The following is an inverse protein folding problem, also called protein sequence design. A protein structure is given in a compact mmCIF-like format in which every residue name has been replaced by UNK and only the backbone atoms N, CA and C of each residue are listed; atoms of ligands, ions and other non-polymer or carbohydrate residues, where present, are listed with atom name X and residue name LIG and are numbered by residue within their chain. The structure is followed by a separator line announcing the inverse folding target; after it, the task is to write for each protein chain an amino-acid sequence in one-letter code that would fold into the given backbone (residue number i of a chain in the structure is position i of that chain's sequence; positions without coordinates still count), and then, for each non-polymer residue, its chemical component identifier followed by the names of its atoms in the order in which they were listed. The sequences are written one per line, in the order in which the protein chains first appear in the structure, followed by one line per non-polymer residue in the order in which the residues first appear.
data_IF_638599024836
#
_entry.id   IF_638599024836
#
_cell.length_a   1.000
_cell.length_b   1.000
_cell.length_c   1.000
_cell.angle_alpha   90.00
_cell.angle_beta   90.00
_cell.angle_gamma   90.00
#
_symmetry.space_group_name_H-M   'P 1'
#
loop_
_entity.id
_entity.type
_entity.pdbx_description
1 polymer ?
#
# COMPACT_ATOMS: atom_id res chain seq x y z
N UNK A 1 11.64 12.63 -16.90
CA UNK A 1 11.38 13.33 -15.75
C UNK A 1 9.89 12.64 -15.23
N UNK A 2 9.90 11.91 -14.22
CA UNK A 2 8.43 11.42 -13.96
C UNK A 2 7.70 12.13 -13.12
N UNK A 3 6.23 12.43 -13.34
CA UNK A 3 5.38 13.73 -13.19
C UNK A 3 5.15 13.61 -11.71
N UNK A 4 5.11 11.91 -11.36
CA UNK A 4 4.84 11.91 -10.01
C UNK A 4 5.74 11.93 -8.54
N UNK A 5 7.27 12.39 -9.47
CA UNK A 5 8.29 13.03 -8.33
C UNK A 5 8.17 14.40 -8.32
N UNK A 6 8.02 15.04 -9.46
CA UNK A 6 7.41 16.57 -9.48
C UNK A 6 6.54 16.95 -8.15
N UNK A 7 5.14 16.17 -8.05
CA UNK A 7 4.06 16.62 -7.61
C UNK A 7 4.47 16.12 -6.01
N UNK A 8 4.95 14.92 -5.67
CA UNK A 8 5.93 14.56 -4.18
C UNK A 8 6.62 15.79 -4.08
N UNK A 9 7.87 16.32 -4.78
CA UNK A 9 8.51 17.46 -3.88
C UNK A 9 7.97 18.61 -4.24
N UNK A 10 7.11 19.04 -4.56
CA UNK A 10 6.14 19.91 -4.26
C UNK A 10 5.22 19.72 -3.08
N UNK A 11 4.57 18.60 -2.99
CA UNK A 11 3.93 18.67 -1.31
C UNK A 11 5.14 18.68 -0.38
N UNK A 12 6.14 17.99 -0.52
CA UNK A 12 7.25 17.60 0.92
C UNK A 12 7.68 19.54 1.10
N UNK A 13 7.21 19.95 -0.47
CA UNK A 13 7.81 21.85 -0.28
C UNK A 13 7.03 22.52 0.84
N UNK A 14 5.70 22.49 -0.19
CA UNK A 14 4.42 22.91 0.83
C UNK A 14 4.49 22.50 2.20
N UNK A 15 4.53 21.18 2.53
CA UNK A 15 4.97 20.96 4.38
C UNK A 15 5.94 20.96 4.96
N UNK A 16 7.16 21.97 4.09
CA UNK A 16 8.37 21.76 5.02
C UNK A 16 8.34 22.64 5.82
N UNK A 17 7.61 23.73 6.09
CA UNK A 17 7.15 24.65 7.09
C UNK A 17 6.06 23.77 8.63
N UNK A 18 6.20 22.87 8.53
CA UNK A 18 6.02 21.71 9.24
C UNK A 18 6.74 20.60 10.25
N UNK A 19 8.15 21.56 10.06
CA UNK A 19 9.62 20.15 10.33
C UNK A 19 9.90 19.29 9.59
N UNK A 20 10.50 18.48 9.80
CA UNK A 20 11.61 17.21 8.83
C UNK A 20 10.72 16.04 8.33
N UNK A 21 9.85 16.48 6.91
CA UNK A 21 9.09 15.80 6.14
C UNK A 21 9.37 14.65 5.44
N UNK A 22 9.41 13.83 5.13
CA UNK A 22 9.75 12.74 4.20
C UNK A 22 8.62 11.72 3.64
N UNK A 23 8.91 11.68 2.02
CA UNK A 23 7.97 11.01 1.05
C UNK A 23 9.17 9.63 1.44
N UNK A 24 7.87 8.51 1.84
CA UNK A 24 8.78 7.03 1.06
C UNK A 24 7.56 6.69 0.44
N UNK A 25 7.98 6.10 -0.85
CA UNK A 25 7.20 5.24 -1.95
C UNK A 25 6.62 4.14 -1.34
N UNK A 26 5.50 3.52 -1.43
CA UNK A 26 4.27 2.38 -0.87
C UNK A 26 3.77 2.06 -1.57
N UNK A 27 3.21 1.00 -1.97
CA UNK A 27 1.73 0.73 -2.80
C UNK A 27 1.29 1.55 -3.72
N UNK A 28 2.12 1.98 -4.89
CA UNK A 28 1.83 2.77 -6.25
C UNK A 28 1.75 4.03 -5.72
N UNK A 29 1.86 4.37 -4.82
CA UNK A 29 1.71 6.13 -3.96
C UNK A 29 3.13 6.30 -2.87
N UNK A 30 2.96 7.18 -2.44
CA UNK A 30 3.70 7.88 -1.40
C UNK A 30 3.13 7.94 -0.09
N UNK A 31 3.55 7.73 1.05
CA UNK A 31 3.41 7.70 2.09
C UNK A 31 4.46 9.10 3.01
N UNK A 32 4.03 9.92 3.55
CA UNK A 32 4.31 11.45 3.89
C UNK A 32 4.43 11.18 4.90
N UNK A 33 5.62 11.27 5.66
CA UNK A 33 6.24 11.10 7.48
C UNK A 33 6.72 11.95 8.17
N UNK A 34 6.50 12.81 9.58
CA UNK A 34 7.20 13.50 9.96
C UNK A 34 7.22 12.80 11.60
N UNK A 35 9.17 12.99 11.88
CA UNK A 35 9.28 12.23 13.08
C UNK A 35 8.59 10.73 13.03
N UNK A 36 8.65 9.99 11.53
CA UNK A 36 8.47 8.88 11.87
C UNK A 36 6.97 8.23 11.53
N UNK A 37 6.17 9.53 11.79
CA UNK A 37 4.63 9.30 11.97
C UNK A 37 4.47 9.44 11.20
N UNK A 38 3.55 8.33 9.67
CA UNK A 38 2.68 8.80 8.93
C UNK A 38 1.31 9.52 8.99
N UNK A 39 1.13 10.81 8.69
CA UNK A 39 0.21 11.72 8.56
C UNK A 39 -0.43 11.96 7.05
N UNK A 40 0.09 11.37 6.17
CA UNK A 40 -0.19 12.08 4.48
C UNK A 40 0.27 10.87 4.02
N UNK A 41 -0.84 10.79 2.43
CA UNK A 41 -0.31 10.07 1.61
C UNK A 41 -0.48 10.77 0.49
N UNK A 42 0.37 9.91 -0.80
CA UNK A 42 -0.58 10.92 -2.08
C UNK A 42 -0.21 9.50 -2.87
N UNK A 43 -1.91 9.33 -3.74
CA UNK A 43 -1.64 8.74 -4.69
C UNK A 43 -2.32 9.26 -6.14
N UNK A 44 -2.00 8.85 -7.17
CA UNK A 44 -2.95 9.22 -8.63
C UNK A 44 -2.20 11.01 -8.53
N UNK A 45 -1.07 11.62 -8.06
CA UNK A 45 -1.11 13.16 -8.12
C UNK A 45 -2.20 13.83 -6.98
N UNK A 46 -2.99 13.33 -6.05
CA UNK A 46 -3.91 13.58 -4.76
C UNK A 46 -3.04 13.57 -3.91
N UNK A 47 -3.17 14.41 -2.85
CA UNK A 47 -2.68 14.61 -1.17
C UNK A 47 -4.11 13.85 -0.25
N UNK A 48 -3.59 13.16 0.40
CA UNK A 48 -4.64 12.88 1.29
C UNK A 48 -4.03 12.83 2.86
N UNK A 49 -4.96 13.58 3.78
CA UNK A 49 -4.56 13.37 5.01
C UNK A 49 -5.05 12.41 6.17
N UNK A 50 -4.63 11.91 7.13
CA UNK A 50 -4.97 11.25 7.78
C UNK A 50 -5.75 11.94 8.90
N UNK A 51 -7.16 11.18 8.95
CA UNK A 51 -8.19 11.71 9.66
C UNK A 51 -8.62 10.94 10.96
N UNK A 52 -9.14 11.25 12.04
CA UNK A 52 -10.12 10.48 12.91
C UNK A 52 -10.96 10.90 13.22
N UNK A 53 -12.13 10.94 13.87
CA UNK A 53 -13.29 11.42 14.10
C UNK A 53 -13.57 12.85 14.60
N UNK A 54 -12.50 13.47 15.33
CA UNK A 54 -12.22 14.85 15.61
C UNK A 54 -11.99 15.45 14.49
N UNK A 55 -11.17 15.30 13.53
CA UNK A 55 -10.48 16.21 12.61
C UNK A 55 -11.72 15.94 11.08
N UNK A 56 -12.15 14.51 10.67
CA UNK A 56 -13.42 14.18 9.79
C UNK A 56 -13.82 15.37 9.33
N UNK A 57 -14.91 15.98 10.76
CA UNK A 57 -15.54 16.90 10.23
C UNK A 57 -15.39 18.16 9.58
N UNK A 58 -14.04 18.50 9.96
CA UNK A 58 -13.56 19.49 8.84
C UNK A 58 -13.61 19.35 7.47
N UNK A 59 -12.71 17.99 7.23
CA UNK A 59 -12.26 17.96 5.34
C UNK A 59 -13.95 17.61 5.03
N UNK A 60 -15.01 17.22 6.14
CA UNK A 60 -16.49 16.87 5.75
C UNK A 60 -16.92 18.26 4.97
N UNK A 61 -16.40 19.59 5.47
CA UNK A 61 -17.16 20.65 5.66
C UNK A 61 -16.35 21.41 4.32
N UNK A 62 -15.22 21.23 3.83
CA UNK A 62 -14.13 21.76 2.78
C UNK A 62 -14.40 20.94 1.71
N UNK A 63 -15.32 19.89 1.91
CA UNK A 63 -16.11 19.36 0.52
C UNK A 63 -15.10 17.89 0.35
N UNK A 64 -14.11 17.56 1.13
CA UNK A 64 -13.08 16.61 0.80
C UNK A 64 -13.58 15.39 0.39
N UNK A 65 -13.04 14.71 -0.15
CA UNK A 65 -13.40 13.12 -0.58
C UNK A 65 -12.75 11.68 0.72
N UNK A 66 -13.32 10.72 1.13
CA UNK A 66 -12.30 9.80 1.24
C UNK A 66 -11.58 9.09 0.42
N UNK A 67 -10.38 9.14 0.59
CA UNK A 67 -9.31 7.75 0.24
C UNK A 67 -10.48 6.77 0.00
N UNK A 68 -10.48 5.82 -1.45
CA UNK A 68 -10.71 4.30 -0.89
C UNK A 68 -10.34 3.54 -1.86
N UNK A 69 -10.13 2.34 -1.60
CA UNK A 69 -9.15 1.57 -2.36
C UNK A 69 -10.79 0.10 -2.55
N UNK A 70 -9.71 -0.53 -3.34
CA UNK A 70 -10.51 -2.05 -3.62
C UNK A 70 -10.55 -1.88 -5.20
N UNK A 71 -11.80 -3.43 -5.35
CA UNK A 71 -11.98 -3.36 -6.82
C UNK A 71 -13.39 -3.40 -7.00
N UNK A 72 -14.02 -3.55 -8.33
CA UNK A 72 -15.34 -3.82 -8.36
C UNK A 72 -15.98 -5.19 -8.00
N UNK A 73 -15.30 -6.06 -7.49
CA UNK A 73 -15.67 -7.35 -7.36
C UNK A 73 -15.63 -7.39 -5.55
N UNK A 74 -15.04 -6.66 -5.22
CA UNK A 74 -14.87 -6.42 -3.49
C UNK A 74 -15.45 -5.14 -2.87
N UNK A 75 -16.35 -4.17 -3.79
CA UNK A 75 -15.82 -2.88 -3.21
C UNK A 75 -15.19 -2.26 -2.74
N UNK A 76 -15.79 -0.85 -2.32
CA UNK A 76 -14.39 0.02 -2.18
C UNK A 76 -14.44 0.04 -0.65
N UNK A 77 -13.36 0.42 -0.28
CA UNK A 77 -13.33 0.30 1.47
C UNK A 77 -12.49 2.00 1.48
N UNK A 78 -13.18 2.50 2.06
CA UNK A 78 -13.24 3.99 2.90
C UNK A 78 -12.00 4.08 4.05
N UNK A 79 -10.98 4.81 3.72
CA UNK A 79 -9.93 4.83 4.47
C UNK A 79 -10.73 5.68 5.81
N UNK A 80 -9.54 6.26 6.35
CA UNK A 80 -9.32 7.33 7.13
C UNK A 80 -8.45 8.02 7.07
N UNK A 81 -8.04 8.52 5.56
CA UNK A 81 -7.63 9.84 4.75
C UNK A 81 -8.56 10.22 3.66
N UNK A 82 -8.36 11.49 3.70
CA UNK A 82 -8.95 12.23 3.22
C UNK A 82 -8.34 13.25 2.40
N UNK A 83 -8.98 13.84 1.46
CA UNK A 83 -8.08 14.51 0.76
C UNK A 83 -7.62 15.88 0.99
N UNK A 84 -6.72 16.29 0.40
CA UNK A 84 -6.31 17.77 1.10
C UNK A 84 -7.50 18.66 0.11
N UNK A 85 -7.90 19.55 0.77
CA UNK A 85 -9.17 20.51 -0.19
C UNK A 85 -7.87 21.33 -1.72
N UNK A 86 -8.14 21.57 -2.19
CA UNK A 86 -7.79 22.54 -3.58
C UNK A 86 -7.24 23.60 -2.96
N UNK A 87 -8.04 24.59 -2.48
CA UNK A 87 -7.73 25.49 -2.17
C UNK A 87 -6.10 25.58 -1.37
N UNK A 88 -6.02 24.36 -0.25
CA UNK A 88 -4.43 24.07 0.30
C UNK A 88 -3.68 24.07 -0.13
N UNK A 89 -3.60 23.21 -1.55
CA UNK A 89 -2.71 23.12 -2.51
C UNK A 89 -1.79 24.16 -2.97
N UNK A 90 -2.50 25.66 -2.93
CA UNK A 90 -2.28 26.86 -3.33
C UNK A 90 -0.94 27.45 -2.61
N UNK A 91 -0.72 27.26 -1.11
CA UNK A 91 -0.42 28.40 -0.90
C UNK A 91 0.48 27.03 0.77
N UNK A 92 1.85 27.30 1.06
CA UNK A 92 2.32 26.51 2.51
C UNK A 92 1.15 26.90 3.60
N UNK A 93 0.89 28.59 3.75
CA UNK A 93 -0.07 28.94 4.78
C UNK A 93 -1.51 28.37 5.06
N UNK A 94 -1.95 28.00 3.70
CA UNK A 94 -3.19 27.80 3.71
C UNK A 94 -3.24 26.20 3.89
N UNK A 95 -2.03 25.15 3.50
CA UNK A 95 -1.34 24.19 3.76
C UNK A 95 -2.13 23.66 5.30
N UNK A 96 -1.09 24.60 5.55
CA UNK A 96 -0.44 24.27 7.25
C UNK A 96 -1.67 23.85 8.53
N UNK A 97 -3.20 24.02 8.35
CA UNK A 97 -3.68 23.77 9.00
C UNK A 97 -4.09 22.65 8.78
N UNK A 98 -4.28 22.10 7.62
CA UNK A 98 -4.71 20.84 7.14
C UNK A 98 -3.42 19.63 7.10
N UNK A 99 -2.69 20.32 7.08
CA UNK A 99 -1.32 19.55 7.62
C UNK A 99 -0.98 18.74 9.05
N UNK A 100 -1.73 20.16 10.18
CA UNK A 100 -1.81 19.83 11.68
C UNK A 100 -2.53 18.81 11.78
N UNK A 101 -3.99 19.31 11.17
CA UNK A 101 -5.36 18.13 11.25
C UNK A 101 -4.31 16.70 11.35
N UNK A 102 -4.05 16.27 10.17
CA UNK A 102 -3.15 15.33 9.81
C UNK A 102 -2.66 15.09 11.04
N UNK A 103 -1.87 15.14 11.45
CA UNK A 103 -0.42 15.32 12.52
C UNK A 103 -1.33 14.68 13.77
N UNK A 104 -1.95 15.55 14.24
CA UNK A 104 -2.71 15.15 15.03
C UNK A 104 -3.76 13.98 15.59
N UNK A 105 -4.33 13.91 14.00
CA UNK A 105 -5.12 12.25 13.89
C UNK A 105 -3.96 10.80 14.01
N UNK A 106 -2.78 11.46 13.14
CA UNK A 106 -1.74 10.04 13.28
C UNK A 106 -1.37 10.20 15.24
N UNK A 107 -0.61 11.33 15.37
CA UNK A 107 -0.40 10.91 17.20
C UNK A 107 -1.63 10.23 18.05
N UNK A 108 -2.64 10.93 17.44
CA UNK A 108 -3.67 9.99 18.88
C UNK A 108 -3.98 8.73 18.35
N UNK A 109 -3.50 8.49 17.11
CA UNK A 109 -3.90 6.38 16.79
C UNK A 109 -2.19 6.26 17.04
N UNK A 110 -1.53 6.98 17.06
CA UNK A 110 0.11 6.42 17.59
C UNK A 110 -0.39 5.91 18.90
N UNK A 111 -0.75 6.95 20.00
CA UNK A 111 -0.42 6.56 21.15
C UNK A 111 -2.00 5.80 21.39
N UNK A 112 -3.01 5.55 20.80
CA UNK A 112 -4.18 4.79 21.19
C UNK A 112 -3.39 3.19 20.82
N UNK A 113 -2.81 3.40 20.11
CA UNK A 113 -1.76 1.93 19.46
C UNK A 113 -1.24 1.08 21.04
N UNK A 114 -0.42 2.30 21.20
CA UNK A 114 0.34 2.22 22.19
C UNK A 114 0.01 1.70 23.55
N UNK A 115 -1.33 2.38 23.59
CA UNK A 115 -2.31 2.00 24.99
C UNK A 115 -2.74 1.27 25.04
N UNK A 116 -3.45 0.16 23.34
CA UNK A 116 -3.74 -1.13 23.37
C UNK A 116 -2.90 -1.82 23.27
N UNK A 117 -2.25 -2.64 24.38
CA UNK A 117 -1.96 -3.85 23.73
C UNK A 117 -1.88 -4.56 22.51
N UNK A 118 -1.23 -4.86 21.54
CA UNK A 118 -1.53 -5.71 20.32
C UNK A 118 -2.30 -7.56 20.61
N UNK A 119 -3.36 -7.57 20.61
CA UNK A 119 -3.65 -9.16 20.48
C UNK A 119 -2.39 -9.98 19.89
N UNK A 120 -1.72 -10.34 20.62
CA UNK A 120 0.03 -11.22 20.18
C UNK A 120 -0.91 -12.17 19.14
N UNK A 121 -0.68 -11.94 17.82
CA UNK A 121 -0.87 -12.95 16.82
C UNK A 121 0.09 -14.00 16.98
N UNK A 122 -0.93 -15.43 17.82
CA UNK A 122 -0.99 -16.74 18.02
C UNK A 122 -0.36 -17.00 16.12
N UNK A 123 1.40 -17.01 16.31
CA UNK A 123 2.13 -17.75 14.98
C UNK A 123 2.06 -19.08 15.77
N UNK A 124 0.94 -19.99 14.83
CA UNK A 124 1.13 -21.34 15.19
C UNK A 124 1.92 -21.92 14.24
N UNK A 125 3.05 -21.89 15.09
CA UNK A 125 4.02 -23.10 14.98
C UNK A 125 3.46 -24.36 14.80
N UNK A 126 3.26 -24.95 13.33
CA UNK A 126 2.46 -26.00 12.98
C UNK A 126 4.31 -26.76 13.23
N UNK A 127 4.84 -27.40 14.27
CA UNK A 127 5.75 -27.92 14.46
C UNK A 127 5.49 -29.70 13.72
N UNK A 128 6.08 -29.69 12.55
CA UNK A 128 5.83 -30.91 12.02
C UNK A 128 7.01 -31.68 12.74
N UNK A 129 6.32 -32.61 13.65
CA UNK A 129 6.95 -33.60 14.19
C UNK A 129 7.12 -34.45 13.04
N UNK A 130 8.15 -35.32 12.20
CA UNK A 130 8.74 -35.86 11.89
C UNK A 130 9.44 -36.75 12.27
N UNK A 131 8.92 -37.83 13.23
CA UNK A 131 9.21 -39.13 13.58
C UNK A 131 10.03 -39.57 12.60
N UNK A 132 11.26 -40.12 13.30
CA UNK A 132 12.26 -41.22 12.25
C UNK A 132 11.13 -42.79 12.54
N UNK A 133 11.26 -43.49 11.05
CA UNK A 133 12.02 -44.77 11.51
C UNK A 133 12.36 -45.20 10.18
N UNK A 134 13.35 -45.43 10.46
CA UNK A 134 14.10 -46.19 9.55
C UNK A 134 13.54 -48.10 9.35
N UNK A 135 13.99 -48.32 7.76
CA UNK A 135 14.75 -49.73 7.60
C UNK A 135 14.60 -49.81 6.12
N UNK A 136 15.81 -50.02 5.06
CA UNK A 136 16.12 -50.79 4.19
C UNK A 136 15.19 -51.66 3.33
N UNK A 137 15.24 -51.59 2.09
CA UNK A 137 16.20 -52.51 1.39
C UNK A 137 15.78 -52.59 0.24
N UNK A 138 16.88 -51.93 -0.86
CA UNK A 138 16.90 -52.86 -1.84
C UNK A 138 16.14 -53.65 -3.14
N UNK A 139 16.94 -53.05 -4.42
CA UNK A 139 17.08 -53.50 -5.31
C UNK A 139 16.53 -53.16 -7.04
N UNK A 140 16.94 -52.55 -7.55
CA UNK A 140 16.89 -52.95 -9.22
C UNK A 140 16.13 -52.30 -10.15
N UNK A 141 16.99 -51.36 -10.81
CA UNK A 141 16.78 -50.64 -12.11
C UNK A 141 17.41 -52.25 -13.37
N UNK A 142 16.99 -52.12 -14.34
CA UNK A 142 16.70 -51.47 -15.35
C UNK A 142 15.86 -51.73 -16.42
N UNK A 143 15.80 -51.09 -17.61
CA UNK A 143 15.94 -51.08 -19.24
C UNK A 143 14.52 -50.97 -19.79
N UNK A 144 14.65 -49.47 -20.49
CA UNK A 144 15.55 -49.88 -22.35
C UNK A 144 13.88 -49.72 -22.83
N UNK A 145 13.18 -49.32 -24.03
CA UNK A 145 13.99 -49.05 -25.39
C UNK A 145 12.42 -48.26 -26.29
N UNK A 146 12.74 -47.22 -26.50
CA UNK A 146 12.96 -46.74 -27.97
C UNK A 146 11.40 -46.80 -28.24
N UNK A 147 11.53 -45.13 -28.74
CA UNK A 147 11.49 -44.27 -30.05
C UNK A 147 10.46 -44.54 -31.25
N UNK A 148 10.85 -43.55 -31.82
CA UNK A 148 10.09 -43.12 -33.08
C UNK A 148 8.65 -43.03 -33.71
N UNK A 149 8.08 -41.63 -33.67
CA UNK A 149 8.59 -40.89 -35.60
C UNK A 149 7.51 -40.07 -34.96
N UNK A 150 8.31 -38.88 -35.65
CA UNK A 150 7.59 -37.78 -36.69
C UNK A 150 7.12 -37.99 -37.99
N UNK A 151 6.54 -37.88 -39.20
CA UNK A 151 6.27 -36.51 -39.55
C UNK A 151 4.90 -35.89 -39.66
N UNK A 152 5.29 -34.62 -39.83
CA UNK A 152 5.02 -33.67 -40.72
C UNK A 152 3.56 -33.21 -41.93
N UNK A 153 3.52 -32.60 -41.87
CA UNK A 153 3.18 -31.63 -43.51
C UNK A 153 1.91 -31.76 -43.41
N UNK A 154 1.45 -30.14 -43.75
CA UNK A 154 1.19 -29.34 -45.05
C UNK A 154 -0.35 -28.36 -44.54
N UNK A 155 0.30 -27.69 -44.55
CA UNK A 155 0.35 -26.40 -45.78
C UNK A 155 -1.37 -26.53 -46.05
N UNK A 156 -2.27 -25.88 -46.13
CA UNK A 156 -2.94 -25.07 -47.91
C UNK A 156 -3.30 -23.34 -46.94
N UNK A 157 -3.14 -22.07 -47.50
CA UNK A 157 -3.55 -20.97 -48.03
C UNK A 157 -3.89 -21.07 -49.08
N UNK A 158 -5.20 -20.20 -49.75
CA UNK A 158 -5.63 -19.06 -49.78
C UNK A 158 -7.06 -18.47 -50.16
N UNK A 159 -7.35 -17.28 -50.09
CA UNK A 159 -8.11 -16.52 -50.99
C UNK A 159 -9.47 -16.64 -51.00
N UNK A 160 -9.99 -15.64 -50.23
CA UNK A 160 -10.50 -14.48 -51.73
C UNK A 160 -11.09 -13.62 -50.23
#
# INVERSE_FOLDING_TARGET
MNRGSAFIDYVVELLGEQGSVTARRMFGGHGIYQDGLMFALVTGDVLYFKTDEETRPGFVAAGSRPFSYGNKRRGLVATSYWQAPDDAMESPALMQPWARLGIEAALRKAIAAVKSPRPAVKRTAKVAKRASSSTATKKAAPKKKTATSRPAVKRVKPRS
#
